data_IF_709723532831
#
_entry.id   IF_709723532831
#
_cell.length_a   1.000
_cell.length_b   1.000
_cell.length_c   1.000
_cell.angle_alpha   90.00
_cell.angle_beta   90.00
_cell.angle_gamma   90.00
#
_symmetry.space_group_name_H-M   'P 1'
#
loop_
_entity.id
_entity.type
_entity.pdbx_description
1 polymer ?
#
# COMPACT_ATOMS: atom_id res chain seq x y z
N UNK A 1 3.94 -27.03 13.75
CA UNK A 1 4.78 -25.64 14.92
C UNK A 1 5.27 -24.76 13.94
N UNK A 2 6.65 -25.56 13.02
CA UNK A 2 7.46 -24.52 11.90
C UNK A 2 6.36 -23.85 10.79
N UNK A 3 5.55 -24.69 10.37
CA UNK A 3 4.66 -24.62 9.37
C UNK A 3 3.71 -23.55 9.54
N UNK A 4 3.39 -23.35 10.70
CA UNK A 4 1.97 -22.78 10.84
C UNK A 4 2.61 -21.29 10.45
N UNK A 5 3.77 -21.13 11.89
CA UNK A 5 4.25 -19.65 11.62
C UNK A 5 4.26 -19.57 10.31
N UNK A 6 5.45 -19.69 8.70
CA UNK A 6 5.41 -19.37 7.93
C UNK A 6 4.39 -18.93 7.32
N UNK A 7 3.08 -20.02 7.62
CA UNK A 7 1.61 -19.46 6.84
C UNK A 7 1.28 -18.02 7.21
N UNK A 8 1.45 -18.33 9.01
CA UNK A 8 1.12 -16.68 9.17
C UNK A 8 1.64 -15.49 8.77
N UNK A 9 3.08 -15.73 8.77
CA UNK A 9 3.86 -14.84 8.07
C UNK A 9 3.32 -14.16 6.45
N UNK A 10 3.35 -15.63 5.67
CA UNK A 10 2.96 -15.50 4.47
C UNK A 10 1.46 -14.22 4.59
N UNK A 11 0.46 -14.73 5.26
CA UNK A 11 -0.89 -14.33 5.15
C UNK A 11 -0.67 -13.13 5.77
N UNK A 12 -0.19 -12.41 6.89
CA UNK A 12 -0.06 -11.20 7.26
C UNK A 12 0.74 -10.37 6.41
N UNK A 13 1.84 -10.87 5.36
CA UNK A 13 2.31 -9.81 4.10
C UNK A 13 1.62 -9.27 3.07
N UNK A 14 0.74 -10.59 2.90
CA UNK A 14 -0.32 -10.42 1.82
C UNK A 14 -1.44 -9.54 2.77
N UNK A 15 -1.54 -9.24 3.34
CA UNK A 15 -2.41 -8.67 4.38
C UNK A 15 -2.37 -7.37 4.40
N UNK A 16 -0.93 -6.91 4.72
CA UNK A 16 -0.57 -5.65 5.16
C UNK A 16 0.18 -4.91 3.52
N UNK A 17 0.05 -5.25 2.74
CA UNK A 17 0.63 -5.15 1.32
C UNK A 17 -0.30 -3.56 0.86
N UNK A 18 -1.73 -4.24 1.20
CA UNK A 18 -2.64 -3.16 0.87
C UNK A 18 -2.45 -1.58 1.34
N UNK A 19 -2.83 -2.13 2.84
CA UNK A 19 -2.67 -0.89 4.03
C UNK A 19 -1.47 0.23 3.90
N UNK A 20 -0.35 -0.66 3.39
CA UNK A 20 1.42 -0.14 3.71
C UNK A 20 1.52 0.22 2.17
N UNK A 21 1.08 0.05 0.74
CA UNK A 21 0.74 1.10 -0.09
C UNK A 21 0.29 2.24 0.16
N UNK A 22 -0.68 2.36 0.43
CA UNK A 22 -1.78 3.49 0.74
C UNK A 22 -1.23 4.60 1.57
N UNK A 23 -0.62 3.55 2.76
CA UNK A 23 0.07 4.71 3.65
C UNK A 23 1.29 5.40 2.86
N UNK A 24 2.17 4.25 2.29
CA UNK A 24 3.26 5.11 1.68
C UNK A 24 3.26 6.10 0.82
N UNK A 25 1.89 6.28 -0.21
CA UNK A 25 1.00 7.37 -0.91
C UNK A 25 1.19 8.30 0.14
N UNK A 26 0.46 8.20 1.20
CA UNK A 26 -0.04 9.63 1.36
C UNK A 26 1.06 10.10 2.67
N UNK A 27 1.90 9.40 3.32
CA UNK A 27 3.13 9.83 3.46
C UNK A 27 4.35 10.10 2.32
N UNK A 28 4.37 10.22 0.84
CA UNK A 28 4.78 10.83 0.31
C UNK A 28 4.17 11.99 -0.30
N UNK A 29 2.91 11.98 -0.44
CA UNK A 29 2.21 13.15 -0.58
C UNK A 29 2.24 14.19 0.10
N UNK A 30 2.38 14.14 1.74
CA UNK A 30 2.65 14.74 2.59
C UNK A 30 4.07 15.46 2.84
N UNK A 31 4.52 14.38 2.78
CA UNK A 31 6.52 14.91 2.74
C UNK A 31 6.09 15.86 1.33
N UNK A 32 5.82 15.49 0.39
CA UNK A 32 6.53 16.48 -0.89
C UNK A 32 5.57 17.84 -0.87
N UNK A 33 4.28 17.79 -0.28
CA UNK A 33 3.60 19.23 -0.26
C UNK A 33 3.51 20.16 0.93
N UNK A 34 4.22 19.42 2.04
CA UNK A 34 4.39 20.75 3.19
C UNK A 34 5.57 21.09 2.78
N UNK A 35 6.31 21.25 1.78
CA UNK A 35 7.03 22.44 1.33
C UNK A 35 6.40 23.39 0.36
N UNK A 36 5.28 23.29 0.68
CA UNK A 36 4.46 23.95 -0.79
C UNK A 36 3.31 25.06 0.32
N UNK A 37 2.30 24.22 0.30
CA UNK A 37 1.40 25.02 1.44
C UNK A 37 0.46 23.58 2.17
N UNK A 38 -0.55 23.92 3.12
CA UNK A 38 -1.34 22.83 3.96
C UNK A 38 -2.05 22.25 2.25
N UNK A 39 -2.95 23.01 1.84
CA UNK A 39 -3.94 22.50 1.07
C UNK A 39 -3.57 21.61 -0.12
N UNK A 40 -2.04 22.21 -0.55
CA UNK A 40 -1.17 21.02 -1.06
C UNK A 40 -1.12 19.83 -1.08
N UNK A 41 -0.43 20.01 0.30
CA UNK A 41 -0.16 18.60 1.00
C UNK A 41 -1.29 17.78 1.39
N UNK A 42 -2.53 18.40 1.69
CA UNK A 42 -3.31 17.57 1.91
C UNK A 42 -4.01 16.84 0.08
N UNK A 43 -3.87 17.71 -0.89
CA UNK A 43 -4.30 16.87 -1.98
C UNK A 43 -3.42 16.03 -2.60
N UNK A 44 -1.93 16.43 -2.13
CA UNK A 44 -1.15 15.69 -2.76
C UNK A 44 -1.10 13.86 -2.07
N UNK A 45 -1.39 14.33 -0.62
CA UNK A 45 -1.48 13.46 0.60
C UNK A 45 -2.79 12.29 -0.08
N UNK A 46 -3.70 12.59 -0.53
CA UNK A 46 -5.17 12.37 -1.11
C UNK A 46 -5.02 11.53 -2.30
N UNK A 47 -4.24 12.30 -3.21
CA UNK A 47 -3.91 11.56 -4.45
C UNK A 47 -2.70 10.72 -4.31
N UNK A 48 -1.84 10.69 -3.40
CA UNK A 48 -0.91 9.29 -3.45
C UNK A 48 -1.49 8.25 -1.91
N UNK A 49 -2.52 8.27 -1.81
CA UNK A 49 -3.42 7.32 -1.25
C UNK A 49 -3.89 6.85 -2.09
N UNK A 50 -4.89 7.36 -3.19
CA UNK A 50 -5.07 6.85 -4.10
C UNK A 50 -4.49 6.24 -5.23
N UNK A 51 -3.69 6.71 -5.87
CA UNK A 51 -1.83 5.82 -6.05
C UNK A 51 -1.84 4.51 -5.28
N UNK A 52 -1.63 4.75 -4.12
CA UNK A 52 -0.87 3.71 -3.79
C UNK A 52 -2.24 2.63 -3.06
N UNK A 53 -3.51 3.03 -3.17
CA UNK A 53 -4.78 1.58 -3.23
C UNK A 53 -4.60 1.19 -4.54
N UNK A 54 -5.16 1.81 -5.36
CA UNK A 54 -4.40 1.54 -7.29
C UNK A 54 -3.21 0.55 -7.02
N UNK A 55 -2.13 0.85 -7.14
CA UNK A 55 -0.86 -0.04 -7.28
C UNK A 55 -0.80 -1.28 -6.38
N UNK A 56 -1.43 -0.98 -5.17
CA UNK A 56 -1.89 -2.24 -3.78
C UNK A 56 -2.91 -3.11 -4.92
N UNK A 57 -4.36 -2.77 -5.17
CA UNK A 57 -5.08 -3.53 -5.88
C UNK A 57 -4.42 -3.96 -6.86
N UNK A 58 -3.67 -3.59 -8.10
CA UNK A 58 -2.78 -4.28 -9.43
C UNK A 58 -1.85 -5.43 -8.66
N UNK A 59 -1.08 -5.36 -7.63
CA UNK A 59 -0.29 -6.17 -6.88
C UNK A 59 -1.01 -7.14 -6.94
N UNK A 60 -1.87 -7.00 -5.76
CA UNK A 60 -2.82 -8.15 -5.13
C UNK A 60 -3.67 -8.61 -6.12
N UNK A 61 -4.09 -8.35 -7.25
CA UNK A 61 -4.46 -9.27 -8.45
C UNK A 61 -3.51 -9.89 -9.01
N UNK A 62 -2.62 -9.38 -9.36
CA UNK A 62 -1.18 -9.90 -9.74
C UNK A 62 -1.07 -11.17 -9.02
N UNK A 63 -0.73 -10.86 -8.00
CA UNK A 63 -0.64 -11.71 -6.76
C UNK A 63 -1.43 -13.42 -6.59
N UNK A 64 -2.49 -12.60 -6.69
CA UNK A 64 -3.80 -14.25 -7.24
C UNK A 64 -3.78 -14.60 -7.97
N UNK A 65 -3.37 -14.29 -8.97
CA UNK A 65 -3.31 -14.86 -10.84
C UNK A 65 -2.52 -15.68 -10.63
N UNK A 66 -1.24 -15.25 -9.89
CA UNK A 66 -0.12 -16.30 -9.73
C UNK A 66 -0.37 -17.30 -9.06
N UNK A 67 -0.86 -17.50 -8.11
CA UNK A 67 -1.17 -18.27 -6.93
C UNK A 67 -2.12 -19.27 -7.97
N UNK A 68 -3.33 -18.44 -8.40
CA UNK A 68 -4.52 -19.52 -8.80
C UNK A 68 -3.84 -20.31 -10.60
N UNK A 69 -2.70 -19.92 -10.96
CA UNK A 69 -2.34 -20.40 -12.35
C UNK A 69 -1.22 -21.72 -12.09
#
# INVERSE_FOLDING_TARGET
MRKDIVILLKTLAIGLELPALVLAGVLAGLLIGRRLSPIVAFILSLAGGLLGLAAGTLLFLKLVRYIVR
#
